data_IF_751345311922
#
_entry.id   IF_751345311922
#
_cell.length_a   1.000
_cell.length_b   1.000
_cell.length_c   1.000
_cell.angle_alpha   90.00
_cell.angle_beta   90.00
_cell.angle_gamma   90.00
#
_symmetry.space_group_name_H-M   'P 1'
#
loop_
_entity.id
_entity.type
_entity.pdbx_description
1 polymer ?
#
# COMPACT_ATOMS: atom_id res chain seq x y z
N UNK A 1 -1.46 34.06 8.19
CA UNK A 1 -1.80 33.04 6.84
C UNK A 1 -3.01 32.12 7.69
N UNK A 2 -3.82 31.68 7.08
CA UNK A 2 -4.68 30.00 7.90
C UNK A 2 -4.24 29.15 7.14
N UNK A 3 -3.43 28.43 8.16
CA UNK A 3 -2.76 27.01 8.11
C UNK A 3 -3.92 26.08 6.96
N UNK A 4 -3.16 25.66 5.57
CA UNK A 4 -3.82 24.66 5.23
C UNK A 4 -3.85 23.07 5.70
N UNK A 5 -5.23 22.47 5.94
CA UNK A 5 -5.62 21.57 6.16
C UNK A 5 -5.44 20.31 5.58
N UNK A 6 -5.21 19.30 5.94
CA UNK A 6 -5.14 17.67 5.48
C UNK A 6 -6.38 17.01 5.99
N UNK A 7 -6.46 16.24 5.52
CA UNK A 7 -7.75 15.28 6.02
C UNK A 7 -7.51 13.90 5.16
N UNK A 8 -6.72 12.89 6.19
CA UNK A 8 -6.48 11.61 5.15
C UNK A 8 -7.16 10.54 5.97
N UNK A 9 -7.09 9.47 5.37
CA UNK A 9 -7.57 8.45 5.36
C UNK A 9 -7.62 7.43 4.54
N UNK A 10 -7.65 5.67 4.99
CA UNK A 10 -7.88 5.63 6.39
C UNK A 10 -7.47 5.28 7.41
N UNK A 11 -7.35 6.06 8.70
CA UNK A 11 -6.73 6.31 9.68
C UNK A 11 -5.76 4.96 10.43
N UNK A 12 -6.84 3.47 9.44
CA UNK A 12 -5.98 2.15 9.93
C UNK A 12 -4.75 1.80 9.24
N UNK A 13 -4.66 2.64 8.32
CA UNK A 13 -3.63 2.35 6.93
C UNK A 13 -2.27 2.09 8.10
N UNK A 14 -1.10 0.94 8.05
CA UNK A 14 -0.30 1.28 8.33
C UNK A 14 1.08 2.24 8.61
N UNK A 15 0.66 3.19 6.90
CA UNK A 15 1.66 4.26 7.00
C UNK A 15 0.99 5.34 8.12
N UNK A 16 -0.01 5.50 8.01
CA UNK A 16 -0.68 6.85 8.47
C UNK A 16 0.07 7.25 9.44
N UNK A 17 0.45 6.62 10.76
CA UNK A 17 1.44 7.46 11.62
C UNK A 17 2.80 8.38 10.75
N UNK A 18 3.25 7.61 10.07
CA UNK A 18 4.42 8.17 9.14
C UNK A 18 3.70 9.89 8.33
N UNK A 19 2.59 9.19 7.75
CA UNK A 19 2.03 10.22 6.70
C UNK A 19 1.73 11.91 7.86
N UNK A 20 0.83 11.24 9.19
CA UNK A 20 0.56 12.49 10.31
C UNK A 20 1.97 13.38 10.04
N UNK A 21 2.81 12.79 10.67
CA UNK A 21 4.94 13.18 11.16
C UNK A 21 4.76 13.95 10.00
N UNK A 22 4.80 13.31 9.01
CA UNK A 22 5.55 14.20 7.67
C UNK A 22 4.84 15.54 7.20
N UNK A 23 3.57 15.36 7.64
CA UNK A 23 2.36 16.29 6.89
C UNK A 23 2.96 17.82 8.62
N UNK A 24 2.85 17.03 9.48
CA UNK A 24 2.91 17.98 10.63
C UNK A 24 4.28 18.81 10.92
N UNK A 25 5.16 17.94 10.41
CA UNK A 25 6.63 18.34 10.35
C UNK A 25 6.84 19.48 9.08
N UNK A 26 5.86 19.51 8.37
CA UNK A 26 6.03 20.56 7.09
C UNK A 26 4.66 21.81 7.40
N UNK A 27 3.88 21.71 8.73
CA UNK A 27 3.21 22.54 9.16
C UNK A 27 1.87 22.65 8.92
N UNK A 28 1.13 21.10 8.18
CA UNK A 28 -0.19 21.33 8.12
C UNK A 28 -0.90 20.90 9.38
N UNK A 29 -2.17 21.18 8.80
CA UNK A 29 -3.03 20.91 10.14
C UNK A 29 -3.46 19.64 9.99
N UNK A 30 -3.55 18.75 10.60
CA UNK A 30 -3.97 17.55 9.78
C UNK A 30 -5.36 16.55 10.80
N UNK A 31 -6.15 16.16 10.33
CA UNK A 31 -7.14 15.17 10.26
C UNK A 31 -6.84 14.29 10.25
N UNK A 32 -7.98 13.31 10.81
CA UNK A 32 -8.16 11.85 9.98
C UNK A 32 -9.84 11.56 10.15
N UNK A 33 -9.60 10.41 9.45
CA UNK A 33 -11.20 9.62 9.31
C UNK A 33 -10.87 8.60 9.30
N UNK A 34 -11.78 7.62 10.03
CA UNK A 34 -11.31 6.67 10.18
C UNK A 34 -12.46 5.16 10.41
N UNK A 35 -12.42 4.23 9.90
CA UNK A 35 -13.84 3.07 9.71
C UNK A 35 -14.55 3.27 11.32
N UNK A 36 -15.92 3.50 11.45
CA UNK A 36 -16.18 3.41 12.11
C UNK A 36 -16.26 1.72 12.83
N UNK A 37 -15.66 2.04 14.66
CA UNK A 37 -15.76 0.71 15.23
C UNK A 37 -14.29 0.05 14.96
N UNK A 38 -13.27 0.53 13.73
CA UNK A 38 -12.21 -0.44 13.90
C UNK A 38 -11.43 0.89 14.51
N UNK A 39 -10.07 -0.17 15.00
CA UNK A 39 -9.03 0.32 15.80
C UNK A 39 -7.58 1.23 15.10
N UNK A 40 -7.23 2.22 15.21
CA UNK A 40 -6.34 3.20 14.46
C UNK A 40 -5.61 3.01 15.50
N UNK A 41 -4.33 3.02 15.66
CA UNK A 41 -3.50 4.03 16.28
C UNK A 41 -2.90 5.44 16.39
N UNK A 42 -3.56 6.22 15.29
CA UNK A 42 -3.61 7.59 15.39
C UNK A 42 -4.63 7.89 16.44
N UNK A 43 -5.91 7.43 16.89
CA UNK A 43 -6.61 7.65 18.19
C UNK A 43 -5.71 8.31 19.25
N UNK A 44 -4.77 7.65 19.44
CA UNK A 44 -3.94 8.52 20.41
C UNK A 44 -2.38 9.03 20.36
N UNK A 45 -2.84 9.28 19.58
CA UNK A 45 -1.86 11.11 18.47
C UNK A 45 -2.24 12.05 19.05
N UNK A 46 -0.57 13.09 19.20
CA UNK A 46 -1.52 14.32 19.85
C UNK A 46 -1.41 15.33 18.75
N UNK A 47 -1.01 15.28 17.48
CA UNK A 47 -1.02 15.66 16.43
C UNK A 47 -2.42 15.55 14.93
N UNK A 48 -3.15 14.73 15.52
CA UNK A 48 -4.23 14.80 14.57
C UNK A 48 -5.75 14.70 15.61
N UNK A 49 -6.68 15.11 14.89
CA UNK A 49 -7.92 14.73 15.31
C UNK A 49 -8.45 13.76 14.31
N UNK A 50 -8.90 12.44 15.19
CA UNK A 50 -9.28 11.44 14.38
C UNK A 50 -11.28 11.67 14.14
N UNK A 51 -11.71 11.36 13.20
CA UNK A 51 -13.10 11.42 12.84
C UNK A 51 -13.39 9.84 12.85
N UNK A 52 -14.78 9.24 12.57
CA UNK A 52 -15.06 7.98 12.55
C UNK A 52 -16.39 8.47 11.33
N UNK A 53 -16.33 7.72 10.32
CA UNK A 53 -17.22 7.47 9.32
C UNK A 53 -17.95 6.17 8.88
N UNK A 54 -18.78 5.45 8.42
CA UNK A 54 -19.58 4.71 7.76
C UNK A 54 -18.51 3.79 7.31
N UNK A 55 -18.14 2.73 7.36
CA UNK A 55 -17.44 1.37 7.08
C UNK A 55 -17.64 1.39 5.32
N UNK A 56 -17.13 1.26 4.01
CA UNK A 56 -17.57 1.18 3.00
C UNK A 56 -18.42 -0.22 3.19
N UNK A 57 -17.65 -0.88 3.33
CA UNK A 57 -17.77 -2.77 4.15
C UNK A 57 -19.21 -2.72 4.01
N UNK A 58 -19.88 -1.90 5.10
CA UNK A 58 -21.12 -2.01 5.48
C UNK A 58 -22.10 -1.45 4.89
N UNK A 59 -22.02 -0.06 4.57
CA UNK A 59 -22.83 0.83 3.43
C UNK A 59 -22.12 1.82 2.70
N UNK A 60 -21.47 1.33 1.00
CA UNK A 60 -20.95 2.59 0.81
C UNK A 60 -21.51 4.21 0.02
N UNK A 61 -23.03 4.07 0.18
CA UNK A 61 -23.59 4.98 0.16
C UNK A 61 -23.48 6.15 1.32
N UNK A 62 -23.71 5.48 2.48
CA UNK A 62 -23.48 5.86 3.95
C UNK A 62 -21.77 6.83 4.27
N UNK A 63 -21.26 5.65 3.58
CA UNK A 63 -19.67 6.37 3.91
C UNK A 63 -19.07 7.27 2.93
N UNK A 64 -19.71 7.28 1.43
CA UNK A 64 -19.13 8.82 0.89
C UNK A 64 -20.54 9.98 1.11
N UNK A 65 -22.03 9.39 1.94
CA UNK A 65 -22.03 10.80 2.36
C UNK A 65 -21.87 11.51 3.93
N UNK A 66 -21.14 10.82 4.53
CA UNK A 66 -20.64 10.86 5.92
C UNK A 66 -19.46 11.48 5.58
N UNK A 67 -18.45 10.58 4.75
CA UNK A 67 -17.07 11.87 4.39
C UNK A 67 -17.49 13.22 3.44
N UNK A 68 -18.54 13.39 2.64
CA UNK A 68 -18.83 14.94 2.03
C UNK A 68 -19.29 15.72 3.17
N UNK A 69 -20.10 15.38 4.02
CA UNK A 69 -20.75 16.65 5.42
C UNK A 69 -19.30 16.65 5.72
N UNK A 70 -18.09 15.85 6.73
CA UNK A 70 -16.96 15.87 6.91
C UNK A 70 -16.26 16.77 6.35
N UNK A 71 -15.87 16.52 4.64
CA UNK A 71 -15.24 17.70 3.80
C UNK A 71 -16.00 18.90 4.10
N UNK A 72 -17.26 19.68 3.49
CA UNK A 72 -17.83 20.28 3.97
C UNK A 72 -17.89 21.25 5.41
N UNK A 73 -17.88 20.44 6.86
CA UNK A 73 -17.42 20.93 8.10
C UNK A 73 -16.27 21.83 7.94
N UNK A 74 -15.18 20.86 7.74
CA UNK A 74 -13.96 21.01 7.69
C UNK A 74 -13.52 22.51 6.74
N UNK A 75 -13.90 21.94 5.31
CA UNK A 75 -13.73 23.28 4.46
C UNK A 75 -14.29 24.07 4.95
N UNK A 76 -15.56 24.17 5.76
CA UNK A 76 -16.16 26.33 6.21
C UNK A 76 -15.47 26.46 6.93
N UNK A 77 -14.21 25.72 7.08
CA UNK A 77 -13.72 26.38 8.16
C UNK A 77 -12.04 26.99 8.14
N UNK A 78 -11.84 26.61 6.66
CA UNK A 78 -10.90 26.39 6.00
C UNK A 78 -10.94 27.78 4.97
N UNK A 79 -9.87 28.35 4.66
CA UNK A 79 -9.78 29.47 3.74
C UNK A 79 -9.96 28.48 2.38
N UNK A 80 -10.19 29.26 0.91
CA UNK A 80 -10.25 28.53 -0.47
C UNK A 80 -9.25 27.56 -0.63
N UNK A 81 -9.57 26.36 -0.90
CA UNK A 81 -8.64 25.54 -1.90
C UNK A 81 -7.46 24.82 -0.70
N UNK A 82 -7.54 25.61 0.52
CA UNK A 82 -7.01 25.16 1.69
C UNK A 82 -7.35 23.61 2.46
N UNK A 83 -8.54 22.95 1.53
CA UNK A 83 -8.28 21.75 2.56
C UNK A 83 -7.94 20.62 1.72
N UNK A 84 -7.28 19.92 2.14
CA UNK A 84 -6.70 18.60 1.25
C UNK A 84 -7.12 17.47 1.73
N UNK A 85 -7.94 16.18 0.84
CA UNK A 85 -7.86 15.13 1.22
C UNK A 85 -7.37 14.09 0.99
N UNK A 86 -6.44 13.34 1.27
CA UNK A 86 -5.33 12.90 1.13
C UNK A 86 -6.01 10.86 1.17
N UNK A 87 -6.38 10.20 0.36
CA UNK A 87 -6.53 8.70 0.72
C UNK A 87 -5.28 7.83 1.07
N UNK A 88 -5.31 6.91 2.08
CA UNK A 88 -4.03 6.38 2.59
C UNK A 88 -4.03 4.41 2.21
N UNK A 89 -5.40 4.36 1.79
CA UNK A 89 -5.97 2.88 1.19
C UNK A 89 -6.44 2.75 -0.08
N UNK A 90 -6.67 1.63 -0.81
CA UNK A 90 -6.82 1.29 -1.79
C UNK A 90 -8.80 1.36 -1.53
N UNK A 91 -8.88 1.32 -0.57
CA UNK A 91 -10.68 1.55 -0.73
C UNK A 91 -10.86 3.49 -0.12
N UNK A 92 -10.11 3.79 0.83
CA UNK A 92 -9.90 5.53 0.80
C UNK A 92 -9.65 6.11 -0.67
N UNK A 93 -8.70 5.52 -1.47
CA UNK A 93 -8.76 6.37 -3.27
C UNK A 93 -10.06 5.50 -3.73
N UNK A 94 -10.70 4.60 -3.91
CA UNK A 94 -11.74 4.35 -4.42
C UNK A 94 -12.90 5.20 -3.81
N UNK A 95 -13.26 5.23 -2.43
CA UNK A 95 -14.11 6.35 -1.99
C UNK A 95 -13.76 7.83 -2.41
N UNK A 96 -12.64 8.15 -2.64
CA UNK A 96 -12.24 9.58 -2.71
C UNK A 96 -12.52 9.91 -4.20
N UNK A 97 -12.54 8.91 -5.28
CA UNK A 97 -12.34 9.18 -6.86
C UNK A 97 -13.85 8.92 -6.90
N UNK A 98 -15.36 8.70 -6.29
CA UNK A 98 -16.37 8.59 -6.07
C UNK A 98 -17.08 10.06 -6.15
N UNK A 99 -16.15 10.95 -5.25
CA UNK A 99 -16.71 12.02 -4.39
C UNK A 99 -16.36 13.07 -6.17
N UNK A 100 -17.48 14.11 -6.12
CA UNK A 100 -17.22 14.98 -6.62
C UNK A 100 -16.79 16.61 -6.20
N UNK A 101 -15.99 16.67 -7.29
CA UNK A 101 -14.86 18.00 -6.77
C UNK A 101 -16.08 18.89 -6.87
N UNK A 102 -15.40 19.12 -5.39
CA UNK A 102 -16.21 20.62 -4.68
C UNK A 102 -15.01 22.14 -4.56
N UNK A 103 -15.57 22.90 -4.48
CA UNK A 103 -14.26 24.23 -4.87
C UNK A 103 -13.58 24.45 -3.40
N UNK A 104 -14.20 23.98 -2.45
CA UNK A 104 -13.70 24.21 -1.07
C UNK A 104 -12.68 23.15 -0.58
N UNK A 105 -12.31 21.90 -1.67
CA UNK A 105 -10.98 20.72 -1.09
C UNK A 105 -10.29 20.57 -2.48
N UNK A 106 -9.03 20.04 -2.54
CA UNK A 106 -8.45 19.43 -3.34
C UNK A 106 -8.21 18.07 -2.89
N UNK A 107 -7.94 16.88 -3.85
CA UNK A 107 -7.22 15.30 -3.74
C UNK A 107 -6.22 15.42 -4.57
N UNK A 108 -5.40 15.23 -3.07
CA UNK A 108 -4.14 14.43 -2.96
C UNK A 108 -4.44 13.25 -3.33
N UNK A 109 -4.30 12.61 -4.68
CA UNK A 109 -4.41 11.02 -5.02
C UNK A 109 -5.23 11.01 -6.37
N UNK A 110 -5.12 9.42 -6.74
CA UNK A 110 -5.15 9.85 -8.57
C UNK A 110 -6.68 9.64 -8.76
N UNK A 111 -6.91 10.40 -9.58
CA UNK A 111 -8.58 10.57 -9.90
C UNK A 111 -8.79 10.19 -11.89
N UNK A 112 -9.92 10.07 -12.01
CA UNK A 112 -10.23 9.20 -13.22
C UNK A 112 -9.56 8.29 -13.68
N UNK A 113 -8.71 7.98 -14.67
CA UNK A 113 -7.86 7.26 -15.55
C UNK A 113 -6.83 6.77 -14.50
N UNK A 114 -6.21 7.62 -13.49
CA UNK A 114 -4.81 7.31 -12.93
C UNK A 114 -6.02 6.40 -11.55
N UNK A 115 -6.84 6.71 -11.23
CA UNK A 115 -7.86 6.15 -10.53
C UNK A 115 -8.14 4.43 -10.86
N UNK A 116 -8.40 4.33 -12.33
CA UNK A 116 -8.44 3.05 -12.39
C UNK A 116 -7.06 2.30 -12.75
N UNK A 117 -6.15 2.99 -12.86
CA UNK A 117 -5.00 2.35 -13.03
C UNK A 117 -4.60 1.96 -11.49
N UNK A 118 -4.86 2.83 -10.67
CA UNK A 118 -4.11 2.29 -9.20
C UNK A 118 -5.33 1.25 -8.84
N UNK A 119 -6.79 0.91 -8.90
CA UNK A 119 -7.27 0.26 -8.52
C UNK A 119 -7.82 -1.29 -9.10
N UNK A 120 -7.18 -1.17 -10.63
CA UNK A 120 -7.71 -2.49 -11.70
C UNK A 120 -6.07 -3.26 -12.14
N UNK A 121 -5.71 -4.16 -11.23
CA UNK A 121 -4.74 -5.12 -11.62
C UNK A 121 -4.33 -5.31 -13.23
N UNK A 122 -5.94 -5.69 -14.05
CA UNK A 122 -5.45 -6.31 -15.22
C UNK A 122 -5.42 -4.61 -15.86
N UNK A 123 -5.44 -3.54 -15.71
CA UNK A 123 -5.06 -2.46 -16.53
C UNK A 123 -3.71 -2.43 -16.10
N UNK A 124 -3.24 -2.29 -14.87
CA UNK A 124 -1.56 -2.28 -14.76
C UNK A 124 -0.55 -3.35 -15.50
N UNK A 125 -1.20 -4.57 -15.03
CA UNK A 125 -0.87 -5.35 -16.22
C UNK A 125 -0.43 -5.53 -17.72
N UNK A 126 -0.80 -4.82 -18.23
CA UNK A 126 -1.20 -4.23 -19.92
C UNK A 126 0.28 -3.25 -19.52
N UNK A 127 -0.32 -1.98 -19.01
CA UNK A 127 0.06 -0.79 -18.84
C UNK A 127 1.91 -1.12 -18.89
N UNK A 128 2.05 -1.59 -17.92
CA UNK A 128 3.34 -2.56 -17.11
C UNK A 128 4.26 -3.53 -18.58
N UNK A 129 3.22 -4.31 -18.91
CA UNK A 129 4.14 -5.17 -20.81
C UNK A 129 3.98 -3.54 -21.62
N UNK A 130 3.69 -2.70 -22.04
CA UNK A 130 3.64 -1.78 -23.30
C UNK A 130 5.24 -0.66 -22.42
N UNK A 131 5.03 -0.84 -21.60
CA UNK A 131 6.59 -0.17 -20.91
C UNK A 131 7.81 -1.36 -21.07
N UNK A 132 7.65 -2.32 -21.24
CA UNK A 132 8.52 -3.30 -20.99
C UNK A 132 8.85 -4.17 -19.80
N UNK A 133 8.01 -4.17 -18.89
CA UNK A 133 8.59 -4.82 -17.72
C UNK A 133 8.41 -6.45 -17.62
N UNK A 134 8.58 -7.07 -17.09
CA UNK A 134 8.52 -8.81 -17.32
C UNK A 134 7.10 -8.50 -16.21
N UNK A 135 5.76 -9.09 -16.92
CA UNK A 135 4.77 -9.61 -16.28
C UNK A 135 4.55 -10.74 -16.26
N UNK A 136 4.25 -11.45 -15.59
CA UNK A 136 3.97 -13.18 -15.61
C UNK A 136 2.92 -13.20 -16.56
N UNK A 137 2.79 -14.43 -16.77
CA UNK A 137 1.73 -14.91 -17.74
C UNK A 137 0.00 -15.02 -16.82
N UNK A 138 -0.61 -13.92 -17.62
CA UNK A 138 -1.69 -13.41 -16.94
C UNK A 138 -2.76 -13.80 -17.81
N UNK A 139 -4.49 -14.00 -17.28
CA UNK A 139 -5.33 -14.08 -17.59
C UNK A 139 -6.37 -13.53 -16.78
N UNK A 140 -7.15 -12.55 -17.24
CA UNK A 140 -8.25 -11.94 -16.41
C UNK A 140 -9.90 -12.77 -16.90
N UNK A 141 -9.62 -14.05 -15.73
CA UNK A 141 -11.11 -14.76 -15.39
C UNK A 141 -12.53 -14.49 -15.00
N UNK A 142 -13.39 -15.00 -15.67
CA UNK A 142 -14.76 -14.54 -15.05
C UNK A 142 -15.67 -15.47 -14.97
N UNK A 143 -14.95 -16.48 -15.13
CA UNK A 143 -15.50 -17.97 -15.43
C UNK A 143 -14.80 -19.05 -15.03
N UNK A 144 -15.20 -19.93 -14.51
CA UNK A 144 -14.42 -21.40 -13.69
C UNK A 144 -13.89 -21.97 -15.22
N UNK A 145 -14.13 -21.90 -16.37
CA UNK A 145 -13.75 -22.35 -17.35
C UNK A 145 -12.38 -21.84 -17.71
N UNK A 146 -12.50 -20.32 -17.69
CA UNK A 146 -11.27 -19.58 -17.74
C UNK A 146 -10.38 -19.56 -16.92
N UNK A 147 -10.55 -19.90 -15.93
CA UNK A 147 -9.11 -20.72 -14.98
C UNK A 147 -8.89 -22.69 -15.37
N UNK A 148 -9.21 -23.18 -15.33
CA UNK A 148 -8.88 -23.81 -16.18
C UNK A 148 -8.55 -24.22 -17.72
N UNK A 149 -9.03 -23.09 -18.56
CA UNK A 149 -8.57 -22.86 -19.73
C UNK A 149 -6.80 -22.78 -19.69
N UNK A 150 -6.78 -21.96 -18.51
CA UNK A 150 -5.52 -21.16 -18.05
C UNK A 150 -4.50 -22.07 -17.45
N UNK A 151 -4.91 -23.21 -17.36
CA UNK A 151 -3.51 -24.11 -16.52
C UNK A 151 -3.72 -25.25 -17.29
N UNK A 152 -4.43 -25.31 -18.15
CA UNK A 152 -4.28 -26.19 -19.59
C UNK A 152 -2.76 -26.00 -20.04
N UNK A 153 -2.80 -24.58 -20.44
CA UNK A 153 -1.42 -23.81 -21.13
C UNK A 153 -0.28 -23.45 -19.72
N UNK A 154 -0.58 -23.16 -18.93
CA UNK A 154 0.40 -22.74 -17.84
C UNK A 154 0.48 -24.34 -16.62
N UNK A 155 1.95 -24.21 -16.81
CA UNK A 155 2.21 -25.28 -15.58
C UNK A 155 1.77 -24.53 -13.38
N UNK A 156 1.83 -25.16 -12.97
CA UNK A 156 1.67 -25.14 -11.40
C UNK A 156 2.53 -25.04 -11.12
N UNK A 157 3.33 -23.81 -9.43
CA UNK A 157 2.01 -23.30 -9.11
C UNK A 157 1.47 -22.10 -10.05
N UNK A 158 -0.27 -21.57 -9.58
CA UNK A 158 -0.44 -20.59 -9.77
C UNK A 158 -0.85 -19.51 -9.25
N UNK A 159 -1.37 -17.99 -9.19
CA UNK A 159 -1.95 -17.25 -8.03
C UNK A 159 -3.18 -16.52 -8.48
N UNK A 160 -3.71 -16.79 -7.73
CA UNK A 160 -5.32 -16.28 -8.15
C UNK A 160 -5.91 -14.90 -6.96
N UNK A 161 -6.30 -13.33 -7.67
CA UNK A 161 -6.46 -12.75 -7.12
C UNK A 161 -7.54 -11.35 -7.77
N UNK A 162 -8.11 -10.69 -6.74
CA UNK A 162 -9.12 -9.84 -7.50
C UNK A 162 -8.37 -9.00 -8.87
N UNK A 163 -9.16 -8.96 -9.85
CA UNK A 163 -8.41 -7.83 -10.71
C UNK A 163 -8.59 -6.21 -10.22
N UNK A 164 -9.97 -6.35 -9.55
CA UNK A 164 -10.01 -4.95 -9.12
C UNK A 164 -9.90 -4.72 -7.51
N UNK A 165 -8.70 -3.97 -6.50
CA UNK A 165 -8.16 -4.00 -5.35
C UNK A 165 -9.67 -3.57 -4.41
N UNK A 166 -10.46 -3.23 -4.67
CA UNK A 166 -12.03 -2.77 -4.61
C UNK A 166 -12.89 -3.05 -5.35
N UNK A 167 -13.41 -4.42 -5.18
CA UNK A 167 -14.92 -5.34 -5.51
C UNK A 167 -16.31 -4.11 -4.65
N UNK A 168 -16.96 -4.19 -5.50
CA UNK A 168 -18.05 -3.70 -4.94
C UNK A 168 -19.37 -4.19 -5.24
N UNK A 169 -19.72 -4.88 -4.49
CA UNK A 169 -21.30 -5.71 -5.11
C UNK A 169 -22.63 -5.42 -3.83
N UNK A 170 -23.55 -5.32 -4.39
CA UNK A 170 -25.00 -4.59 -3.23
C UNK A 170 -24.45 -3.42 -2.45
N UNK A 171 -24.12 -2.13 -3.49
CA UNK A 171 -23.64 -1.24 -2.03
C UNK A 171 -22.77 -1.58 -1.23
N UNK A 172 -22.04 -2.47 -1.42
CA UNK A 172 -20.54 -2.89 -0.19
C UNK A 172 -19.70 -3.25 -1.16
N UNK A 173 -18.58 -2.89 0.32
CA UNK A 173 -16.94 -3.28 -0.67
C UNK A 173 -16.83 -4.42 0.13
N UNK A 174 -16.00 -5.53 -0.94
CA UNK A 174 -15.55 -6.51 -0.13
C UNK A 174 -14.19 -7.02 -0.38
N UNK A 175 -14.43 -7.74 0.69
CA UNK A 175 -12.27 -8.37 0.37
C UNK A 175 -12.47 -9.32 -0.55
N UNK A 176 -11.87 -9.22 -1.38
CA UNK A 176 -11.08 -11.12 -2.50
C UNK A 176 -10.08 -12.14 -1.56
N UNK A 177 -10.11 -13.29 -1.06
CA UNK A 177 -9.07 -13.67 -0.98
C UNK A 177 -8.35 -14.18 -2.03
N UNK A 178 -7.11 -14.26 -1.62
CA UNK A 178 -5.76 -14.71 -2.67
C UNK A 178 -5.47 -16.42 -2.57
N UNK A 179 -5.37 -16.88 -3.78
CA UNK A 179 -5.29 -18.51 -3.45
C UNK A 179 -3.66 -18.12 -4.04
N UNK A 180 -3.09 -19.64 -3.91
CA UNK A 180 -1.78 -20.23 -4.58
C UNK A 180 -2.25 -21.05 -4.70
N UNK A 181 -2.27 -21.89 -6.04
CA UNK A 181 -2.55 -22.87 -6.53
C UNK A 181 -1.44 -23.74 -6.63
N UNK A 182 -1.23 -24.71 -5.90
CA UNK A 182 0.02 -25.74 -6.17
C UNK A 182 -0.24 -26.75 -7.35
N UNK A 183 -1.74 -27.23 -7.77
CA UNK A 183 -2.15 -28.39 -8.11
C UNK A 183 -3.20 -28.26 -8.55
N UNK A 184 -4.46 -28.98 -9.51
CA UNK A 184 -5.61 -28.85 -9.79
C UNK A 184 -6.82 -29.32 -8.31
N UNK A 185 -6.01 -29.94 -7.65
CA UNK A 185 -6.98 -30.13 -6.60
C UNK A 185 -7.28 -28.87 -5.67
N UNK A 186 -6.11 -28.02 -5.19
CA UNK A 186 -5.97 -26.81 -4.95
C UNK A 186 -6.87 -25.27 -5.75
N UNK A 187 -6.89 -25.58 -7.00
CA UNK A 187 -7.77 -24.82 -7.55
C UNK A 187 -8.94 -25.54 -7.67
N UNK A 188 -9.65 -26.52 -7.89
CA UNK A 188 -11.12 -26.68 -7.77
C UNK A 188 -11.69 -26.35 -6.64
N UNK A 189 -11.08 -26.25 -5.66
CA UNK A 189 -10.91 -25.68 -4.10
C UNK A 189 -11.19 -24.08 -3.52
N UNK A 190 -10.19 -23.74 -4.78
CA UNK A 190 -10.40 -22.55 -4.85
C UNK A 190 -11.87 -21.36 -5.86
N UNK A 191 -12.40 -22.28 -6.87
CA UNK A 191 -13.23 -22.49 -7.58
C UNK A 191 -14.49 -22.58 -6.58
N UNK A 192 -14.65 -23.48 -5.60
CA UNK A 192 -15.81 -23.79 -4.76
C UNK A 192 -15.85 -22.81 -3.99
N UNK A 193 -14.65 -21.75 -4.07
CA UNK A 193 -15.00 -20.27 -2.26
C UNK A 193 -15.09 -19.20 -3.35
N UNK A 194 -15.12 -19.31 -4.95
CA UNK A 194 -14.79 -18.26 -5.17
C UNK A 194 -16.32 -17.60 -5.63
N UNK A 195 -16.22 -16.20 -5.57
CA UNK A 195 -17.31 -15.40 -5.66
C UNK A 195 -17.51 -15.08 -7.42
N UNK A 196 -18.19 -15.76 -8.56
CA UNK A 196 -18.04 -15.45 -9.98
C UNK A 196 -18.08 -13.79 -9.98
N UNK A 197 -19.14 -12.88 -9.04
CA UNK A 197 -19.24 -12.11 -9.66
C UNK A 197 -18.26 -10.73 -9.40
N UNK A 198 -16.96 -11.42 -8.99
CA UNK A 198 -16.04 -10.47 -8.71
C UNK A 198 -14.46 -11.19 -9.82
N UNK A 199 -14.29 -10.07 -10.50
CA UNK A 199 -13.66 -11.11 -12.07
C UNK A 199 -11.90 -11.51 -11.07
N UNK A 200 -11.25 -12.09 -11.21
CA UNK A 200 -9.86 -12.88 -11.17
C UNK A 200 -8.87 -12.57 -11.59
N UNK A 201 -7.96 -12.32 -11.71
CA UNK A 201 -6.47 -12.69 -12.21
C UNK A 201 -6.05 -13.67 -11.93
N UNK A 202 -5.98 -14.37 -12.73
CA UNK A 202 -5.11 -16.06 -12.93
C UNK A 202 -3.53 -15.48 -13.61
N UNK A 203 -2.59 -15.85 -12.84
CA UNK A 203 -1.29 -15.51 -12.99
C UNK A 203 -0.14 -16.75 -12.22
N UNK A 204 1.05 -17.04 -13.53
CA UNK A 204 2.17 -17.66 -12.99
C UNK A 204 2.39 -17.32 -11.93
N UNK A 205 2.57 -18.11 -10.54
CA UNK A 205 3.20 -17.92 -9.36
C UNK A 205 5.11 -17.00 -9.57
N UNK A 206 5.46 -16.56 -9.44
CA UNK A 206 6.28 -16.01 -9.28
C UNK A 206 7.13 -15.91 -7.88
N UNK A 207 8.43 -16.99 -7.73
CA UNK A 207 9.42 -16.60 -6.29
C UNK A 207 9.81 -15.39 -6.35
N UNK A 208 10.79 -14.60 -5.50
CA UNK A 208 11.91 -14.03 -5.56
C UNK A 208 11.44 -13.10 -4.00
N UNK A 209 12.50 -12.01 -4.26
CA UNK A 209 12.84 -11.10 -3.32
C UNK A 209 11.36 -9.81 -3.71
N UNK A 210 10.43 -9.40 -3.05
CA UNK A 210 9.98 -8.31 -3.06
C UNK A 210 10.78 -7.22 -2.97
N UNK A 211 10.32 -5.90 -3.86
CA UNK A 211 11.59 -4.79 -4.34
C UNK A 211 10.18 -3.75 -4.23
N UNK A 212 10.43 -2.90 -3.58
CA UNK A 212 10.23 -1.60 -3.97
C UNK A 212 9.96 -0.28 -4.83
N UNK A 213 10.03 -0.09 -6.24
CA UNK A 213 10.15 0.98 -6.86
C UNK A 213 9.27 2.34 -6.23
N UNK A 214 9.78 3.63 -5.78
CA UNK A 214 8.96 4.93 -5.02
C UNK A 214 9.45 6.17 -5.87
N UNK A 215 8.47 6.94 -6.15
CA UNK A 215 8.83 8.40 -6.36
C UNK A 215 7.84 8.94 -6.89
N UNK A 216 7.73 10.73 -6.87
CA UNK A 216 6.48 11.20 -7.20
C UNK A 216 6.51 11.95 -8.86
N UNK A 217 5.92 11.77 -9.39
CA UNK A 217 5.11 11.82 -10.55
C UNK A 217 4.67 13.02 -10.61
N UNK A 218 5.01 14.10 -11.66
CA UNK A 218 4.88 15.46 -11.85
C UNK A 218 5.31 16.05 -13.18
N UNK A 219 4.60 17.01 -13.23
CA UNK A 219 4.46 17.45 -14.93
C UNK A 219 5.51 17.22 -15.91
N UNK A 220 6.66 17.28 -15.57
CA UNK A 220 7.70 17.46 -15.89
C UNK A 220 8.17 15.56 -15.92
N UNK A 221 7.84 14.89 -14.95
CA UNK A 221 8.37 13.51 -15.16
C UNK A 221 8.35 13.31 -13.64
N UNK A 222 9.58 12.24 -13.17
CA UNK A 222 9.16 11.69 -11.81
C UNK A 222 10.18 12.22 -11.41
N UNK A 223 10.64 12.64 -10.06
CA UNK A 223 11.15 13.42 -8.53
C UNK A 223 11.32 12.28 -7.62
N UNK A 224 12.22 12.30 -7.16
CA UNK A 224 12.66 11.77 -5.53
C UNK A 224 12.58 10.52 -5.85
N UNK A 225 13.40 9.79 -6.45
CA UNK A 225 13.67 8.42 -6.69
C UNK A 225 14.16 8.11 -5.66
N UNK A 226 13.30 5.95 -4.84
CA UNK A 226 14.19 5.49 -4.19
C UNK A 226 13.64 4.42 -4.43
N UNK A 227 13.92 3.08 -3.49
CA UNK A 227 13.97 1.58 -3.44
C UNK A 227 13.86 1.07 -2.14
N UNK A 228 13.70 0.27 -2.55
CA UNK A 228 13.52 -0.92 -1.17
C UNK A 228 13.71 -2.93 -1.39
N UNK A 229 14.11 -3.05 -0.77
CA UNK A 229 13.81 -5.03 -0.75
C UNK A 229 13.47 -5.00 0.66
N UNK A 230 12.52 -6.07 0.66
CA UNK A 230 12.08 -6.67 1.97
C UNK A 230 12.79 -7.25 2.27
N UNK A 231 13.55 -7.07 3.38
CA UNK A 231 14.42 -8.27 4.76
C UNK A 231 13.87 -8.86 5.26
N UNK A 232 12.27 -8.99 5.75
CA UNK A 232 12.12 -9.93 6.12
C UNK A 232 10.27 -9.81 5.96
N UNK A 233 9.67 -11.20 5.56
CA UNK A 233 8.23 -10.98 5.99
C UNK A 233 7.66 -11.17 7.29
N UNK A 234 6.21 -10.69 7.75
CA UNK A 234 5.47 -10.95 8.95
C UNK A 234 5.45 -12.54 9.14
N UNK A 235 4.65 -13.15 7.74
CA UNK A 235 4.97 -14.16 8.14
C UNK A 235 5.45 -15.00 6.53
N UNK A 236 6.41 -15.80 7.00
CA UNK A 236 7.26 -16.45 6.17
C UNK A 236 6.61 -16.65 4.70
N UNK A 237 5.42 -17.33 5.12
CA UNK A 237 4.47 -17.76 3.95
C UNK A 237 3.49 -16.91 3.36
N UNK A 238 3.11 -15.59 4.24
CA UNK A 238 1.77 -14.33 3.86
C UNK A 238 2.68 -13.66 2.84
N UNK A 239 1.75 -12.76 2.86
CA UNK A 239 2.60 -10.66 1.99
C UNK A 239 2.67 -10.30 3.52
N UNK A 240 3.28 -8.99 3.32
CA UNK A 240 3.42 -8.05 4.41
C UNK A 240 4.59 -8.01 4.64
N UNK A 241 5.49 -7.27 4.25
CA UNK A 241 6.83 -7.12 5.54
C UNK A 241 7.18 -6.79 6.95
N UNK A 242 7.99 -7.37 7.49
CA UNK A 242 8.28 -6.80 8.81
C UNK A 242 9.01 -6.02 8.63
N UNK A 243 10.36 -5.96 8.00
CA UNK A 243 11.40 -5.04 7.87
C UNK A 243 11.94 -5.10 6.44
N UNK A 244 12.10 -3.72 6.08
CA UNK A 244 12.32 -3.47 4.54
C UNK A 244 14.18 -2.25 4.77
N UNK A 245 15.18 -2.97 3.86
CA UNK A 245 16.34 -2.16 3.16
C UNK A 245 16.41 -1.18 2.45
N UNK A 246 16.37 -0.14 2.37
CA UNK A 246 16.83 0.71 1.54
C UNK A 246 17.82 0.33 0.36
N UNK A 247 17.80 0.40 -0.80
CA UNK A 247 18.71 0.11 -1.96
C UNK A 247 18.29 1.51 -3.36
N UNK A 248 19.71 1.11 -3.86
CA UNK A 248 19.26 1.87 -5.07
C UNK A 248 18.41 1.35 -6.26
N UNK A 249 17.76 2.29 -6.75
CA UNK A 249 17.55 1.96 -8.00
C UNK A 249 17.93 1.66 -9.30
N UNK A 250 18.14 0.06 -10.08
CA UNK A 250 18.69 0.57 -11.45
C UNK A 250 18.36 1.20 -12.03
N UNK A 251 19.16 1.53 -13.28
CA UNK A 251 18.35 2.33 -14.47
C UNK A 251 17.78 1.97 -15.44
N UNK A 252 17.60 0.85 -15.49
CA UNK A 252 17.21 -0.01 -16.15
C UNK A 252 15.20 0.13 -16.13
N UNK A 253 14.98 -0.17 -14.85
CA UNK A 253 13.86 -0.43 -14.08
C UNK A 253 13.36 1.16 -13.68
N UNK A 254 14.06 2.16 -13.40
CA UNK A 254 14.11 3.49 -13.21
C UNK A 254 13.20 3.94 -14.28
N UNK A 255 13.85 3.65 -15.70
CA UNK A 255 13.53 4.09 -17.24
C UNK A 255 11.82 3.62 -17.60
N UNK A 256 11.93 2.25 -17.05
CA UNK A 256 10.97 1.85 -17.43
C UNK A 256 9.94 2.40 -16.02
N UNK A 257 10.10 2.53 -15.18
CA UNK A 257 8.95 3.33 -14.32
C UNK A 257 8.65 4.94 -14.61
N UNK A 258 9.73 5.72 -14.98
CA UNK A 258 9.71 6.83 -15.54
C UNK A 258 8.28 6.98 -17.07
N UNK A 259 8.36 5.91 -17.71
CA UNK A 259 7.37 5.90 -18.72
C UNK A 259 6.24 5.32 -18.84
N UNK A 260 6.06 4.33 -17.45
CA UNK A 260 4.94 4.03 -17.04
C UNK A 260 4.31 5.21 -16.40
N UNK A 261 4.68 5.60 -15.45
CA UNK A 261 4.18 7.41 -14.83
C UNK A 261 4.00 8.19 -15.31
N UNK A 262 4.68 8.51 -16.71
CA UNK A 262 4.40 9.43 -17.92
C UNK A 262 3.31 9.21 -19.06
N UNK A 263 3.26 7.65 -19.83
CA UNK A 263 2.09 7.18 -20.23
C UNK A 263 1.10 6.90 -19.65
N UNK A 264 0.85 7.09 -18.51
CA UNK A 264 -0.29 6.87 -17.40
C UNK A 264 -0.76 8.41 -16.89
N UNK A 265 -0.20 9.30 -17.36
CA UNK A 265 -0.32 11.05 -17.24
C UNK A 265 -0.06 11.04 -15.16
N UNK A 266 0.23 10.32 -14.92
CA UNK A 266 0.16 9.85 -12.80
C UNK A 266 0.57 11.24 -12.66
N UNK A 267 0.00 11.44 -11.16
CA UNK A 267 0.54 12.93 -10.53
C UNK A 267 0.74 12.30 -8.95
N UNK A 268 1.36 12.94 -8.18
CA UNK A 268 1.58 12.50 -7.23
C UNK A 268 2.66 11.17 -6.65
N UNK A 269 2.74 11.22 -5.15
CA UNK A 269 3.54 9.50 -5.14
C UNK A 269 2.88 8.21 -5.79
N UNK A 270 3.90 7.12 -5.87
CA UNK A 270 3.44 6.10 -6.10
C UNK A 270 4.42 5.12 -5.87
N UNK A 271 4.20 3.96 -5.80
CA UNK A 271 4.81 2.57 -5.41
C UNK A 271 4.89 1.58 -6.51
N UNK A 272 5.65 1.49 -7.14
CA UNK A 272 5.68 0.05 -7.92
C UNK A 272 6.60 -1.28 -7.31
N UNK A 273 5.67 -1.89 -6.92
CA UNK A 273 5.80 -3.59 -6.23
C UNK A 273 6.01 -4.43 -7.62
N UNK A 274 7.57 -4.55 -7.19
CA UNK A 274 8.32 -5.70 -7.91
C UNK A 274 9.24 -6.77 -7.01
N UNK A 275 8.90 -8.15 -8.12
CA UNK A 275 9.71 -9.15 -7.43
C UNK A 275 11.01 -9.04 -8.17
N UNK A 276 12.05 -9.53 -7.76
CA UNK A 276 13.50 -9.92 -8.26
C UNK A 276 13.97 -11.51 -7.75
N UNK A 277 13.84 -12.49 -8.82
CA UNK A 277 13.51 -13.93 -8.98
C UNK A 277 14.84 -14.30 -8.58
N UNK A 278 15.01 -15.88 -8.47
CA UNK A 278 16.53 -16.42 -8.45
C UNK A 278 17.86 -15.86 -9.29
N UNK A 279 16.95 -15.90 -10.72
CA UNK A 279 18.06 -15.31 -12.57
C UNK A 279 18.43 -13.79 -12.33
N UNK A 280 17.95 -13.05 -11.55
CA UNK A 280 18.09 -11.93 -10.96
C UNK A 280 17.11 -10.93 -12.00
N UNK A 281 15.80 -11.58 -12.35
CA UNK A 281 15.08 -10.86 -13.50
C UNK A 281 13.93 -10.10 -12.61
N UNK A 282 13.56 -8.66 -12.86
CA UNK A 282 12.44 -8.40 -12.30
C UNK A 282 11.36 -8.03 -12.66
N UNK A 283 10.02 -8.62 -11.85
CA UNK A 283 8.79 -8.69 -12.65
C UNK A 283 8.30 -7.92 -11.74
N UNK A 284 6.75 -7.09 -12.75
CA UNK A 284 6.16 -6.14 -12.44
C UNK A 284 5.21 -7.14 -11.26
N UNK A 285 4.74 -6.43 -10.30
CA UNK A 285 3.46 -6.94 -9.59
C UNK A 285 2.30 -6.08 -9.30
N UNK A 286 2.16 -5.04 -9.10
CA UNK A 286 1.45 -4.19 -8.94
C UNK A 286 2.10 -2.41 -8.64
N UNK A 287 1.02 -1.15 -9.35
CA UNK A 287 1.41 0.10 -9.03
C UNK A 287 0.27 0.09 -7.53
N UNK A 288 0.80 0.89 -6.71
CA UNK A 288 0.38 1.48 -5.42
C UNK A 288 -0.22 3.02 -5.24
N UNK A 289 -1.50 3.68 -5.50
CA UNK A 289 -1.30 5.03 -6.13
C UNK A 289 -1.87 5.52 -4.30
N UNK A 290 -1.12 5.07 -3.30
CA UNK A 290 -1.06 5.88 -2.20
C UNK A 290 -0.04 5.45 -1.32
N UNK A 291 -0.01 5.71 -0.33
CA UNK A 291 1.05 5.49 0.68
C UNK A 291 1.27 4.33 1.25
N UNK A 292 2.73 3.78 1.09
CA UNK A 292 3.10 2.46 1.53
C UNK A 292 3.12 2.07 2.48
N UNK A 293 3.53 0.84 3.03
CA UNK A 293 3.67 0.38 4.58
C UNK A 293 5.15 0.94 4.93
N UNK A 294 6.47 0.64 3.64
CA UNK A 294 7.23 1.36 4.23
C UNK A 294 7.60 2.63 4.45
N UNK A 295 6.85 3.44 4.60
CA UNK A 295 7.15 5.11 4.51
C UNK A 295 8.02 5.75 5.32
N UNK A 296 8.10 4.82 6.75
CA UNK A 296 9.11 5.46 8.07
C UNK A 296 10.75 5.19 7.23
N UNK A 297 10.56 4.16 6.24
CA UNK A 297 12.05 3.98 5.35
C UNK A 297 12.62 5.10 4.38
N UNK A 298 11.45 5.73 3.70
CA UNK A 298 11.85 7.05 3.29
C UNK A 298 11.64 8.30 3.49
N UNK A 299 11.45 7.89 4.99
CA UNK A 299 11.61 9.67 5.75
C UNK A 299 12.57 9.37 6.48
N UNK A 300 13.26 7.84 6.93
CA UNK A 300 14.70 8.14 7.59
C UNK A 300 15.44 8.18 6.49
N UNK A 301 15.63 7.95 5.51
CA UNK A 301 16.17 8.27 3.85
C UNK A 301 15.89 9.62 3.45
N UNK A 302 15.16 10.50 4.29
CA UNK A 302 15.07 12.49 3.93
C UNK A 302 13.89 12.31 3.06
N UNK A 303 13.21 11.50 2.69
CA UNK A 303 12.08 11.46 1.63
C UNK A 303 10.75 11.69 2.50
N UNK A 304 10.30 13.06 2.16
CA UNK A 304 9.15 13.69 2.43
C UNK A 304 7.74 13.33 1.67
N UNK A 305 7.83 12.47 1.38
CA UNK A 305 6.95 11.60 -0.14
C UNK A 305 5.29 12.48 0.48
N UNK A 306 4.78 12.00 1.71
CA UNK A 306 3.59 12.46 1.97
C UNK A 306 3.21 14.11 1.97
N UNK A 307 4.04 15.05 2.43
CA UNK A 307 4.36 16.33 2.71
C UNK A 307 4.28 17.18 1.19
N UNK A 308 5.91 16.27 0.74
CA UNK A 308 5.62 16.95 -1.19
C UNK A 308 4.48 16.75 -1.99
N UNK A 309 3.90 15.63 -1.86
CA UNK A 309 2.46 14.96 -2.13
C UNK A 309 1.45 16.09 -2.04
N UNK A 310 0.93 16.42 -1.13
CA UNK A 310 0.09 17.41 -0.92
C UNK A 310 0.41 18.55 -1.34
N UNK A 311 2.12 19.30 -1.28
CA UNK A 311 2.51 20.26 -1.75
C UNK A 311 1.93 20.65 -3.25
N UNK A 312 2.12 19.15 -4.15
CA UNK A 312 1.98 19.43 -5.45
C UNK A 312 0.57 19.13 -5.50
N UNK A 313 -0.43 18.60 -4.74
CA UNK A 313 -1.99 19.11 -5.29
C UNK A 313 -2.40 20.26 -4.77
N UNK A 314 -1.17 21.36 -4.29
CA UNK A 314 -1.77 22.70 -3.96
C UNK A 314 -1.22 23.40 -5.26
N UNK A 315 0.35 23.26 -5.68
CA UNK A 315 0.55 23.89 -6.88
C UNK A 315 1.24 22.44 -7.67
N UNK A 316 0.93 22.08 -8.44
CA UNK A 316 1.37 21.48 -9.44
C UNK A 316 3.16 21.85 -10.47
N UNK A 317 3.19 23.23 -10.13
CA UNK A 317 4.60 23.83 -10.39
C UNK A 317 5.24 23.71 -8.99
N UNK A 318 5.00 23.75 -7.85
CA UNK A 318 6.12 23.65 -7.09
C UNK A 318 7.42 22.83 -7.36
N UNK A 319 8.53 23.33 -6.89
CA UNK A 319 9.79 22.62 -6.89
C UNK A 319 9.84 21.35 -6.00
N UNK A 320 9.28 20.73 -5.24
CA UNK A 320 8.86 20.16 -4.19
C UNK A 320 9.61 18.33 -4.90
N UNK A 321 10.68 17.87 -3.87
CA UNK A 321 11.31 16.79 -4.05
C UNK A 321 12.67 16.76 -5.24
N UNK A 322 12.86 18.03 -6.17
CA UNK A 322 13.39 18.40 -7.10
C UNK A 322 15.36 18.41 -5.97
N UNK A 323 15.64 17.77 -6.54
CA UNK A 323 17.38 17.52 -6.10
C UNK A 323 17.43 16.57 -4.54
N UNK A 324 16.42 15.53 -4.18
CA UNK A 324 16.40 15.07 -3.13
C UNK A 324 17.46 14.14 -2.66
N UNK A 325 18.08 14.10 -1.76
CA UNK A 325 19.40 13.79 -1.31
C UNK A 325 18.46 12.39 -0.33
N UNK A 326 18.77 11.45 -1.32
CA UNK A 326 18.73 10.28 -0.66
C UNK A 326 19.71 9.56 0.34
N UNK A 327 19.65 9.50 1.70
CA UNK A 327 20.19 8.56 2.64
C UNK A 327 20.35 7.26 2.04
N UNK A 328 21.33 6.31 2.22
CA UNK A 328 21.73 5.03 1.73
C UNK A 328 21.87 4.23 2.92
N UNK A 329 21.48 2.85 2.93
CA UNK A 329 22.17 2.00 4.14
C UNK A 329 21.11 1.47 4.94
N UNK A 330 19.93 2.82 4.64
CA UNK A 330 18.92 2.19 5.89
C UNK A 330 18.28 0.83 6.13
N UNK A 331 18.15 0.20 7.32
CA UNK A 331 16.73 -0.62 7.02
C UNK A 331 15.86 -0.35 8.45
N UNK A 332 14.37 -0.58 8.49
CA UNK A 332 13.30 -0.34 8.53
C UNK A 332 12.69 -1.20 9.75
N UNK A 333 12.53 -1.27 10.63
CA UNK A 333 11.72 -2.39 11.41
C UNK A 333 10.62 -2.07 11.65
N UNK A 334 9.48 -2.85 11.55
CA UNK A 334 7.53 -2.70 12.08
C UNK A 334 7.59 -3.28 13.45
N UNK A 335 8.06 -3.12 14.69
CA UNK A 335 8.30 -4.15 16.27
C UNK A 335 7.06 -4.82 15.80
N UNK A 336 5.71 -4.62 16.00
CA UNK A 336 5.26 -5.68 15.87
C UNK A 336 5.10 -6.81 15.06
N UNK A 337 5.15 -6.72 13.91
CA UNK A 337 5.30 -7.73 13.00
C UNK A 337 6.55 -8.24 12.93
N UNK A 338 7.99 -7.58 13.75
CA UNK A 338 8.65 -8.39 14.05
C UNK A 338 8.88 -9.93 14.75
N UNK A 339 7.75 -9.21 15.98
CA UNK A 339 7.33 -9.41 16.85
C UNK A 339 6.58 -10.91 16.43
N UNK A 340 5.82 -10.59 15.47
CA UNK A 340 4.83 -11.70 14.96
C UNK A 340 5.58 -12.59 13.86
N UNK A 341 6.60 -12.22 13.09
CA UNK A 341 7.35 -12.84 12.49
C UNK A 341 7.87 -13.90 13.60
N UNK A 342 8.59 -13.78 14.42
CA UNK A 342 8.90 -14.83 16.11
C UNK A 342 8.31 -16.15 15.80
N UNK A 343 6.55 -15.32 16.43
CA UNK A 343 5.52 -16.28 16.97
C UNK A 343 5.22 -17.09 15.59
N UNK A 344 5.34 -16.68 13.83
CA UNK A 344 5.19 -17.74 12.89
C UNK A 344 6.25 -18.60 12.73
N UNK A 345 7.70 -18.32 12.80
CA UNK A 345 8.59 -19.35 12.86
C UNK A 345 8.40 -20.17 13.87
N UNK A 346 8.00 -20.21 15.04
CA UNK A 346 7.98 -21.09 16.23
C UNK A 346 6.76 -22.16 15.67
N UNK A 347 5.53 -21.56 15.02
CA UNK A 347 4.57 -22.30 15.10
C UNK A 347 5.00 -23.32 13.72
N UNK A 348 5.99 -22.96 13.36
CA UNK A 348 6.21 -23.90 11.57
C UNK A 348 5.33 -23.14 10.72
N UNK A 349 5.63 -23.70 9.32
CA UNK A 349 5.25 -23.87 8.11
C UNK A 349 3.58 -24.28 7.71
N UNK A 350 3.02 -23.86 7.10
CA UNK A 350 0.98 -24.01 6.94
C UNK A 350 1.66 -25.20 5.75
N UNK A 351 2.26 -24.91 4.88
CA UNK A 351 2.40 -25.69 3.98
C UNK A 351 3.95 -25.90 3.41
N UNK A 352 4.31 -27.00 2.48
CA UNK A 352 5.04 -27.38 1.67
C UNK A 352 5.80 -25.96 0.69
N UNK A 353 4.52 -25.43 0.94
CA UNK A 353 5.07 -24.40 -0.55
C UNK A 353 6.31 -23.54 -0.80
N UNK A 354 6.84 -23.62 0.35
CA UNK A 354 8.33 -22.56 0.81
C UNK A 354 9.62 -23.74 1.11
N UNK A 355 10.30 -24.09 0.09
CA UNK A 355 11.58 -24.68 0.07
C UNK A 355 12.28 -25.07 1.63
N UNK A 356 12.79 -23.36 2.41
CA UNK A 356 13.37 -23.32 3.20
C UNK A 356 12.43 -22.72 4.30
N UNK A 357 12.38 -23.24 5.62
CA UNK A 357 11.67 -22.51 6.60
C UNK A 357 12.58 -21.56 7.59
N UNK A 358 12.57 -20.34 7.80
CA UNK A 358 13.70 -19.09 8.66
C UNK A 358 14.12 -20.17 9.96
N UNK A 359 15.08 -20.50 10.27
CA UNK A 359 15.36 -21.01 11.64
C UNK A 359 15.70 -19.74 12.58
N UNK A 360 14.87 -20.00 14.16
CA UNK A 360 14.68 -19.73 14.71
C UNK A 360 15.55 -18.53 15.52
N UNK A 361 16.91 -19.06 15.90
CA UNK A 361 18.11 -18.83 16.62
C UNK A 361 18.50 -17.75 15.42
N UNK A 362 18.50 -18.15 14.16
CA UNK A 362 19.22 -17.03 13.17
C UNK A 362 18.43 -16.24 12.85
N UNK A 363 17.41 -16.11 12.74
CA UNK A 363 16.43 -15.51 13.06
C UNK A 363 15.96 -13.97 14.23
N UNK A 364 16.82 -14.43 15.47
CA UNK A 364 16.68 -13.99 16.58
C UNK A 364 17.93 -13.24 16.62
N UNK A 365 19.24 -13.64 16.29
CA UNK A 365 20.39 -13.03 16.21
C UNK A 365 20.36 -12.11 15.10
N UNK A 366 19.58 -12.44 13.42
CA UNK A 366 19.10 -11.02 13.13
C UNK A 366 18.66 -9.77 13.55
N UNK A 367 17.51 -10.26 13.82
CA UNK A 367 16.83 -9.28 14.84
C UNK A 367 17.55 -8.51 15.99
N UNK A 368 18.83 -8.92 16.86
CA UNK A 368 19.16 -8.02 17.71
C UNK A 368 20.35 -7.93 16.82
N UNK A 369 20.63 -7.61 15.69
CA UNK A 369 21.69 -6.85 15.12
C UNK A 369 21.00 -5.58 14.70
N UNK A 370 21.21 -4.85 15.86
CA UNK A 370 21.00 -3.23 15.07
C UNK A 370 21.76 -2.10 14.99
N UNK A 371 21.72 -1.60 13.55
CA UNK A 371 22.56 -0.57 13.71
C UNK A 371 21.94 0.78 13.54
N UNK A 372 23.52 1.62 13.83
CA UNK A 372 22.78 3.27 14.11
C UNK A 372 21.98 4.12 13.25
N UNK A 373 22.04 3.45 12.27
CA UNK A 373 21.29 3.91 10.74
C UNK A 373 19.50 3.19 10.66
N UNK A 374 19.60 2.59 11.30
CA UNK A 374 18.43 1.77 11.60
C UNK A 374 17.23 2.07 12.39
N UNK A 375 16.05 1.97 11.83
CA UNK A 375 14.42 2.53 11.86
C UNK A 375 13.75 2.00 12.39
N UNK A 376 12.87 2.47 13.54
CA UNK A 376 11.42 1.69 14.10
C UNK A 376 10.20 2.19 13.18
N UNK A 377 9.46 1.41 12.36
CA UNK A 377 8.10 1.99 12.36
C UNK A 377 7.19 2.69 12.99
N UNK A 378 6.51 3.85 13.17
CA UNK A 378 5.68 4.16 13.67
C UNK A 378 5.92 4.70 14.96
N UNK A 379 7.63 5.37 15.26
CA UNK A 379 8.06 5.86 16.37
C UNK A 379 8.69 7.15 16.63
N UNK A 380 7.77 7.86 17.39
CA UNK A 380 8.32 8.68 17.22
C UNK A 380 8.27 9.61 18.75
N UNK A 381 9.17 10.04 19.27
CA UNK A 381 9.39 10.28 20.92
C UNK A 381 8.47 11.50 21.41
N UNK A 382 7.80 12.31 20.72
CA UNK A 382 6.73 12.93 21.42
C UNK A 382 5.32 12.68 21.07
N UNK A 383 5.24 11.35 20.37
CA UNK A 383 3.89 10.58 20.10
C UNK A 383 3.73 9.17 20.78
N UNK A 384 4.94 8.66 21.49
CA UNK A 384 5.32 7.51 21.58
C UNK A 384 3.94 6.28 21.91
N UNK A 385 2.60 7.46 22.63
CA UNK A 385 1.42 6.04 22.61
C UNK A 385 1.01 5.48 21.19
N UNK A 386 1.50 6.47 20.24
CA UNK A 386 0.68 5.39 19.01
C UNK A 386 1.83 4.43 18.62
N UNK A 387 2.98 4.09 18.47
CA UNK A 387 3.92 2.94 18.61
C UNK A 387 3.14 2.20 19.34
N UNK A 388 2.94 2.32 20.68
CA UNK A 388 2.28 1.33 21.72
C UNK A 388 1.03 0.95 20.99
N UNK A 389 0.19 1.69 20.91
CA UNK A 389 -1.09 1.51 20.51
C UNK A 389 -0.85 0.22 19.17
N UNK A 390 0.07 1.07 18.06
CA UNK A 390 0.44 -0.05 16.75
C UNK A 390 0.64 -1.13 16.98
N UNK A 391 1.79 -1.51 17.79
CA UNK A 391 2.42 -2.57 18.46
C UNK A 391 1.24 -3.90 19.11
N UNK A 392 0.27 -2.90 19.85
CA UNK A 392 -0.37 -3.69 20.39
C UNK A 392 -1.88 -4.33 19.45
N UNK A 393 -2.12 -3.27 18.58
CA UNK A 393 -3.32 -3.71 17.75
C UNK A 393 -3.04 -4.63 16.54
N UNK A 394 -1.22 -4.53 16.33
CA UNK A 394 -0.53 -5.31 15.30
C UNK A 394 -0.83 -6.95 15.84
N UNK A 395 -0.49 -6.80 16.96
CA UNK A 395 -0.05 -8.50 17.82
C UNK A 395 -1.70 -9.25 18.06
N UNK A 396 -2.18 -8.30 18.42
CA UNK A 396 -3.83 -8.81 18.81
C UNK A 396 -4.54 -9.13 17.65
N UNK A 397 -4.22 -8.39 16.83
CA UNK A 397 -5.17 -9.08 15.12
C UNK A 397 -4.63 -9.44 14.48
N UNK A 398 -3.35 -9.95 14.69
CA UNK A 398 -2.91 -11.74 14.27
C UNK A 398 -2.96 -13.19 15.33
N UNK A 399 -3.24 -12.68 16.23
CA UNK A 399 -3.64 -13.41 17.45
C UNK A 399 -5.12 -13.57 17.81
N UNK A 400 -5.43 -13.08 17.54
CA UNK A 400 -6.62 -13.20 18.29
C UNK A 400 -7.83 -12.96 17.31
N UNK A 401 -7.37 -12.87 15.72
CA UNK A 401 -8.43 -12.60 15.01
C UNK A 401 -9.00 -14.22 15.00
N UNK A 402 -10.75 -14.60 15.11
CA UNK A 402 -11.11 -15.61 14.88
C UNK A 402 -10.98 -15.67 13.13
N UNK A 403 -10.91 -17.19 12.51
CA UNK A 403 -10.80 -16.96 11.41
C UNK A 403 -12.36 -17.03 10.92
N UNK A 404 -13.01 -16.08 10.51
CA UNK A 404 -13.83 -15.85 10.02
C UNK A 404 -13.36 -15.83 7.90
#
# INVERSE_FOLDING_TARGET
>A
MSQTRVLIGFAEAMSAPEVVWSLVDAGFEVFAFARKGRASALRYSRHVVCHEICAPESDVQASLSELDALLRTLGSQASEGQLILFPLDDKAVWLCSKLKPGGRWKLAGPRGLCADLALRKDVQVEAAREVGFNVPKTVLARTAKDLITFTEAESYPIILKAAECVPVYQGRVYSCRKWVCGNRAELDRAIDQWQEHVPLLAQSFITGIGQGLFGLGAPEGVRAWSGHYRVRMMNPQGSGSSACASQPVADDIKSQGQQFIRNSGWRGLFMIELLRDEEGRVWFVELNGRPWGSMALCRRQGLEYPAWHVELALDDSSGVGLGATVRPNIVCRHAGREFMHIMFVLKGPKSNALNRWPSFWKTLSEMLRIHRTDGVYNWRPDDAKVFLADFYYTVHGNLFKSRD
#
